data_IF_339870831570
#
_entry.id   IF_339870831570
#
_cell.length_a   1.000
_cell.length_b   1.000
_cell.length_c   1.000
_cell.angle_alpha   90.00
_cell.angle_beta   90.00
_cell.angle_gamma   90.00
#
_symmetry.space_group_name_H-M   'P 1'
#
loop_
_entity.id
_entity.type
_entity.pdbx_description
1 polymer ?
#
# COMPACT_ATOMS: atom_id res chain seq x y z
N UNK A 1 -37.28 -51.61 18.56
CA UNK A 1 -36.51 -50.19 19.42
C UNK A 1 -36.45 -49.16 18.43
N UNK A 2 -36.76 -48.47 18.40
CA UNK A 2 -36.94 -46.95 17.71
C UNK A 2 -35.46 -46.38 18.76
N UNK A 3 -34.70 -45.79 17.87
CA UNK A 3 -33.51 -44.80 18.70
C UNK A 3 -33.76 -43.49 18.11
N UNK A 4 -33.98 -42.66 18.53
CA UNK A 4 -33.85 -41.33 18.11
C UNK A 4 -32.52 -40.93 18.56
N UNK A 5 -31.91 -39.94 17.62
CA UNK A 5 -31.04 -39.18 17.63
C UNK A 5 -31.73 -37.92 18.07
N UNK A 6 -30.88 -36.88 19.06
CA UNK A 6 -31.76 -35.36 18.59
C UNK A 6 -31.16 -34.46 17.65
N UNK A 7 -31.80 -33.50 17.55
CA UNK A 7 -31.40 -32.28 17.05
C UNK A 7 -30.16 -31.25 17.35
N UNK A 8 -29.06 -31.83 16.37
CA UNK A 8 -27.94 -30.82 16.80
C UNK A 8 -28.25 -29.46 16.88
N UNK A 9 -28.05 -28.67 17.89
CA UNK A 9 -27.93 -26.76 17.93
C UNK A 9 -26.93 -26.60 17.50
N UNK A 10 -26.82 -25.71 16.21
CA UNK A 10 -25.54 -24.77 15.84
C UNK A 10 -26.63 -23.33 15.95
N UNK A 11 -27.08 -22.86 16.58
CA UNK A 11 -27.00 -21.57 16.15
C UNK A 11 -25.77 -21.11 16.85
N UNK A 12 -24.92 -20.85 16.25
CA UNK A 12 -24.03 -19.70 16.47
C UNK A 12 -22.89 -19.13 15.21
N UNK A 13 -23.13 -17.88 14.73
CA UNK A 13 -22.16 -17.56 14.06
C UNK A 13 -22.25 -17.80 12.56
N UNK A 14 -23.18 -16.87 12.10
CA UNK A 14 -23.02 -15.86 10.60
C UNK A 14 -22.93 -14.84 10.73
N UNK A 15 -22.30 -14.04 10.78
CA UNK A 15 -21.97 -12.57 10.36
C UNK A 15 -22.85 -11.80 10.03
N UNK A 16 -23.03 -10.18 10.26
CA UNK A 16 -24.06 -9.77 9.02
C UNK A 16 -23.58 -10.35 7.23
N UNK A 17 -24.49 -10.51 6.80
CA UNK A 17 -24.40 -11.22 5.71
C UNK A 17 -24.71 -9.68 4.71
N UNK A 18 -23.35 -9.26 3.94
CA UNK A 18 -22.83 -8.19 2.84
C UNK A 18 -24.21 -8.46 2.28
N UNK A 19 -25.44 -7.58 1.91
CA UNK A 19 -26.63 -7.04 1.13
C UNK A 19 -26.10 -7.36 0.07
N UNK A 20 -24.98 -7.05 -1.02
CA UNK A 20 -24.46 -7.51 -2.16
C UNK A 20 -24.22 -8.79 -2.16
N UNK A 21 -23.68 -9.57 -1.44
CA UNK A 21 -23.42 -10.73 -1.18
C UNK A 21 -24.79 -11.34 -1.02
N UNK A 22 -25.65 -11.46 -0.57
CA UNK A 22 -27.06 -12.02 -0.10
C UNK A 22 -28.05 -11.64 -1.37
N UNK A 23 -27.87 -10.19 -2.14
CA UNK A 23 -28.47 -10.25 -3.75
C UNK A 23 -28.19 -10.52 -4.83
N UNK A 24 -26.48 -11.29 -4.55
CA UNK A 24 -25.58 -11.86 -5.62
C UNK A 24 -25.78 -13.56 -5.18
N UNK A 25 -26.43 -13.77 -4.25
CA UNK A 25 -27.05 -15.24 -4.51
C UNK A 25 -28.55 -15.51 -4.32
N UNK A 26 -29.24 -14.61 -3.86
CA UNK A 26 -30.39 -14.65 -4.43
C UNK A 26 -30.99 -14.80 -6.25
N UNK A 27 -30.06 -13.59 -6.93
CA UNK A 27 -30.10 -13.59 -8.09
C UNK A 27 -29.48 -15.26 -8.98
N UNK A 28 -28.67 -15.98 -8.00
CA UNK A 28 -28.54 -17.54 -8.79
C UNK A 28 -29.41 -18.37 -8.09
N UNK A 29 -30.36 -18.19 -7.40
CA UNK A 29 -31.00 -19.09 -6.94
C UNK A 29 -32.54 -18.62 -7.84
N UNK A 30 -32.63 -17.45 -8.05
CA UNK A 30 -33.78 -17.54 -9.11
C UNK A 30 -33.90 -18.19 -10.52
N UNK A 31 -32.49 -18.49 -11.03
CA UNK A 31 -32.13 -19.13 -11.63
C UNK A 31 -32.40 -20.93 -11.79
N UNK A 32 -32.16 -21.03 -10.69
CA UNK A 32 -32.49 -22.79 -10.38
C UNK A 32 -34.13 -22.90 -10.81
N UNK A 33 -35.00 -22.32 -10.50
CA UNK A 33 -36.75 -22.65 -10.75
C UNK A 33 -37.00 -22.15 -11.92
N UNK A 34 -36.51 -21.49 -12.59
CA UNK A 34 -37.65 -21.74 -14.19
C UNK A 34 -36.94 -23.07 -14.82
N UNK A 35 -38.39 -23.40 -15.26
CA UNK A 35 -37.88 -24.88 -16.40
C UNK A 35 -36.87 -24.61 -17.77
N UNK A 36 -36.26 -25.38 -17.93
CA UNK A 36 -35.08 -25.13 -19.14
C UNK A 36 -35.30 -24.54 -20.05
N UNK A 37 -35.21 -23.34 -20.61
CA UNK A 37 -35.37 -23.50 -21.96
C UNK A 37 -33.58 -23.08 -22.49
N UNK A 38 -33.09 -23.93 -23.31
CA UNK A 38 -31.72 -23.68 -23.82
C UNK A 38 -30.68 -22.78 -23.72
N UNK A 39 -30.32 -22.79 -22.20
CA UNK A 39 -29.13 -21.85 -21.42
C UNK A 39 -27.97 -23.27 -21.70
N UNK A 40 -27.38 -22.64 -22.68
CA UNK A 40 -25.99 -23.40 -22.63
C UNK A 40 -25.68 -23.93 -20.95
N UNK A 41 -25.51 -25.27 -21.29
CA UNK A 41 -24.67 -25.94 -19.90
C UNK A 41 -23.18 -25.16 -19.72
N UNK A 42 -23.50 -25.43 -18.50
CA UNK A 42 -21.85 -24.91 -17.29
C UNK A 42 -20.96 -24.11 -17.96
N UNK A 43 -20.69 -22.79 -17.47
CA UNK A 43 -19.12 -22.38 -17.71
C UNK A 43 -18.75 -23.44 -18.01
N UNK A 44 -17.70 -23.39 -18.76
CA UNK A 44 -16.56 -24.70 -18.38
C UNK A 44 -15.43 -24.23 -17.62
N UNK A 45 -14.64 -25.08 -17.17
CA UNK A 45 -14.44 -25.27 -15.89
C UNK A 45 -13.01 -24.17 -16.22
N UNK A 46 -12.35 -24.43 -17.52
CA UNK A 46 -11.55 -23.15 -18.17
C UNK A 46 -12.06 -22.14 -17.57
N UNK A 47 -13.26 -21.40 -17.86
CA UNK A 47 -13.39 -20.24 -17.94
C UNK A 47 -14.10 -19.66 -16.31
N UNK A 48 -14.23 -20.82 -15.49
CA UNK A 48 -14.06 -20.15 -14.12
C UNK A 48 -12.64 -20.29 -13.28
N UNK A 49 -11.69 -21.11 -14.32
CA UNK A 49 -10.39 -21.02 -13.57
C UNK A 49 -10.01 -19.56 -13.98
N UNK A 50 -10.30 -18.94 -15.01
CA UNK A 50 -9.50 -17.50 -15.61
C UNK A 50 -10.18 -16.81 -14.60
N UNK A 51 -11.62 -16.61 -14.50
CA UNK A 51 -12.20 -15.27 -13.68
C UNK A 51 -11.82 -15.28 -12.66
N UNK A 52 -11.32 -16.57 -11.70
CA UNK A 52 -10.94 -16.66 -10.47
C UNK A 52 -9.40 -15.72 -10.46
N UNK A 53 -8.38 -16.17 -11.92
CA UNK A 53 -7.22 -15.60 -11.73
C UNK A 53 -7.31 -13.88 -12.17
N UNK A 54 -8.28 -13.52 -12.65
CA UNK A 54 -8.97 -12.00 -13.03
C UNK A 54 -8.96 -11.39 -11.66
N UNK A 55 -9.99 -11.67 -10.84
CA UNK A 55 -10.25 -11.62 -9.35
C UNK A 55 -9.03 -11.09 -8.72
N UNK A 56 -8.01 -12.22 -8.82
CA UNK A 56 -7.56 -12.34 -8.07
C UNK A 56 -5.98 -11.08 -8.28
N UNK A 57 -5.76 -11.14 -9.51
CA UNK A 57 -4.48 -9.93 -10.21
C UNK A 57 -5.32 -8.53 -10.03
N UNK A 58 -6.83 -8.42 -9.79
CA UNK A 58 -7.22 -7.12 -9.51
C UNK A 58 -7.09 -6.57 -8.04
N UNK A 59 -7.18 -7.76 -7.40
CA UNK A 59 -6.85 -7.33 -6.08
C UNK A 59 -5.79 -6.98 -5.47
N UNK A 60 -4.88 -7.82 -5.96
CA UNK A 60 -2.97 -7.51 -6.16
C UNK A 60 -2.39 -6.10 -6.57
N UNK A 61 -3.35 -5.85 -7.67
CA UNK A 61 -2.90 -4.87 -8.34
C UNK A 61 -3.36 -3.60 -7.54
N UNK A 62 -4.50 -3.22 -6.64
CA UNK A 62 -5.15 -2.29 -5.87
C UNK A 62 -4.73 -2.60 -4.47
N UNK A 63 -3.94 -3.55 -4.03
CA UNK A 63 -3.04 -3.97 -3.01
C UNK A 63 -1.59 -2.77 -3.30
N UNK A 64 -1.27 -3.05 -3.88
CA UNK A 64 0.22 -2.66 -4.71
C UNK A 64 0.16 -0.94 -4.76
N UNK A 65 -0.91 -0.70 -5.78
CA UNK A 65 -1.31 1.12 -5.68
C UNK A 65 -1.20 1.58 -4.40
N UNK A 66 -2.42 1.05 -3.49
CA UNK A 66 -2.54 1.01 -1.96
C UNK A 66 -1.09 1.41 -1.51
N UNK A 67 -0.40 0.45 -1.91
CA UNK A 67 0.87 0.09 -0.51
C UNK A 67 1.96 1.37 -1.05
N UNK A 68 1.80 1.23 -2.43
CA UNK A 68 3.09 2.44 -3.50
C UNK A 68 2.53 3.51 -3.17
N UNK A 69 1.50 3.97 -2.62
CA UNK A 69 0.87 5.53 -2.55
C UNK A 69 1.47 5.79 -0.49
N UNK A 70 1.10 4.78 0.21
CA UNK A 70 1.34 5.12 1.52
C UNK A 70 3.24 5.10 1.88
N UNK A 71 3.74 4.16 1.02
CA UNK A 71 5.25 4.29 1.21
C UNK A 71 5.46 5.79 0.60
N UNK A 72 4.97 6.45 -0.49
CA UNK A 72 5.37 7.71 -0.84
C UNK A 72 5.10 8.71 -0.14
N UNK A 73 4.12 9.07 0.60
CA UNK A 73 3.65 9.63 1.67
C UNK A 73 4.42 9.55 2.81
N UNK A 74 4.54 8.41 3.27
CA UNK A 74 5.65 8.40 4.30
C UNK A 74 7.42 8.95 4.03
N UNK A 75 7.46 8.43 2.67
CA UNK A 75 8.93 9.27 2.53
C UNK A 75 9.04 10.54 2.08
N UNK A 76 7.84 11.11 1.64
CA UNK A 76 7.89 12.62 1.12
C UNK A 76 7.63 13.23 2.92
N UNK A 77 7.18 12.83 3.75
CA UNK A 77 7.24 13.45 5.25
C UNK A 77 8.62 13.33 5.36
N UNK A 78 9.38 12.43 5.44
CA UNK A 78 10.51 12.41 5.95
C UNK A 78 11.70 13.57 5.12
N UNK A 79 10.98 13.30 3.66
CA UNK A 79 12.03 14.70 3.34
C UNK A 79 11.64 15.97 3.81
N UNK A 80 10.38 16.12 3.88
CA UNK A 80 10.38 17.42 4.50
C UNK A 80 10.53 17.87 5.66
N UNK A 81 10.57 16.76 7.00
CA UNK A 81 11.42 17.03 8.04
C UNK A 81 12.73 17.02 8.07
N UNK A 82 13.81 16.61 7.27
CA UNK A 82 14.57 16.73 7.00
C UNK A 82 15.45 17.90 6.15
N UNK A 83 14.36 18.53 5.38
CA UNK A 83 14.45 19.79 4.63
C UNK A 83 14.69 20.87 5.87
N UNK A 84 13.69 21.06 6.77
CA UNK A 84 13.03 21.69 7.74
C UNK A 84 14.10 21.69 8.72
N UNK A 85 14.90 20.41 8.77
CA UNK A 85 16.06 20.57 10.09
C UNK A 85 17.23 20.93 9.13
N UNK A 86 17.15 20.82 7.98
CA UNK A 86 18.68 21.70 7.46
C UNK A 86 18.53 23.15 7.33
N UNK A 87 17.21 23.67 7.28
CA UNK A 87 16.77 24.63 7.35
C UNK A 87 17.10 25.33 9.02
N UNK A 88 16.64 24.75 9.88
CA UNK A 88 17.37 25.20 11.04
C UNK A 88 18.78 25.90 11.46
N UNK A 89 19.69 24.44 10.94
CA UNK A 89 20.52 24.49 10.90
C UNK A 89 21.56 25.53 10.51
N UNK A 90 20.71 25.87 8.94
CA UNK A 90 21.45 26.90 8.54
C UNK A 90 21.22 28.32 9.05
N UNK A 91 20.18 28.42 9.43
CA UNK A 91 19.14 29.44 10.63
C UNK A 91 19.95 30.02 11.59
N UNK A 92 20.33 28.70 12.34
CA UNK A 92 21.39 28.85 13.78
C UNK A 92 23.06 29.28 13.04
N UNK A 93 23.48 29.23 11.70
CA UNK A 93 24.85 29.18 12.00
C UNK A 93 24.68 31.28 11.19
N UNK A 94 23.30 31.51 10.46
CA UNK A 94 23.35 33.15 10.62
C UNK A 94 22.78 33.54 11.36
N UNK A 95 22.09 33.35 12.62
CA UNK A 95 22.13 34.02 13.20
C UNK A 95 22.97 34.47 14.17
N UNK A 96 24.17 33.46 14.30
CA UNK A 96 25.61 33.92 14.71
C UNK A 96 26.50 34.97 14.38
N UNK A 97 26.07 34.95 12.87
CA UNK A 97 26.42 36.72 12.03
C UNK A 97 25.53 37.38 12.24
N UNK A 98 24.59 37.66 13.02
CA UNK A 98 23.47 38.96 13.02
C UNK A 98 23.80 39.63 14.07
N UNK A 99 24.32 39.27 14.93
CA UNK A 99 24.69 39.31 16.32
C UNK A 99 26.34 40.75 16.65
N UNK A 100 26.86 40.40 15.83
CA UNK A 100 28.37 40.69 15.67
C UNK A 100 28.08 41.96 14.66
N UNK A 101 28.10 42.61 14.99
CA UNK A 101 28.23 44.15 14.27
C UNK A 101 29.53 44.57 13.17
N UNK A 102 30.62 43.71 13.44
CA UNK A 102 31.92 43.86 12.95
C UNK A 102 32.72 42.86 11.93
N UNK A 103 31.38 41.73 11.28
CA UNK A 103 31.62 40.58 10.67
C UNK A 103 32.48 41.39 9.70
N UNK A 104 33.90 40.32 9.35
CA UNK A 104 34.55 40.64 8.61
C UNK A 104 34.55 39.83 7.04
N UNK A 105 34.54 40.41 6.37
CA UNK A 105 34.22 39.81 4.63
C UNK A 105 34.90 38.39 4.39
N UNK A 106 36.15 37.51 5.67
CA UNK A 106 36.31 36.55 6.03
C UNK A 106 35.14 35.57 6.40
N UNK A 107 34.85 36.11 7.43
CA UNK A 107 33.37 35.40 8.19
C UNK A 107 32.45 35.11 7.16
N UNK A 108 32.16 36.31 6.26
CA UNK A 108 31.02 35.97 5.50
C UNK A 108 31.16 34.78 4.27
N UNK A 109 32.35 35.10 3.97
CA UNK A 109 32.86 33.80 2.65
C UNK A 109 32.66 32.45 3.66
N UNK A 110 33.13 32.32 4.60
CA UNK A 110 33.08 31.18 5.23
C UNK A 110 31.74 30.73 5.54
N UNK A 111 30.97 31.32 6.13
CA UNK A 111 29.55 30.80 5.96
C UNK A 111 28.58 30.57 5.23
N UNK A 112 28.71 31.23 3.98
CA UNK A 112 28.91 30.93 2.45
C UNK A 112 29.06 29.58 1.89
N UNK A 113 30.84 28.84 2.62
CA UNK A 113 31.18 27.92 2.13
C UNK A 113 30.02 27.11 2.58
N UNK A 114 30.19 27.68 4.23
CA UNK A 114 29.26 26.24 5.21
C UNK A 114 28.17 26.04 4.80
N UNK A 115 27.16 27.00 4.41
CA UNK A 115 25.79 27.02 3.99
C UNK A 115 25.62 25.86 2.75
N UNK A 116 26.79 26.10 1.57
CA UNK A 116 26.75 25.79 0.48
C UNK A 116 26.96 24.43 0.53
N UNK A 117 28.01 23.64 1.54
CA UNK A 117 28.21 22.40 1.72
C UNK A 117 26.82 21.53 2.18
N UNK A 118 26.52 21.89 3.44
CA UNK A 118 25.57 21.98 3.71
C UNK A 118 24.62 21.55 3.01
N UNK A 119 23.78 22.68 2.28
CA UNK A 119 23.07 22.33 1.09
C UNK A 119 23.07 21.08 0.36
N UNK A 120 24.15 20.96 -0.10
CA UNK A 120 25.11 19.59 -0.91
C UNK A 120 24.62 18.27 -0.01
N UNK A 121 24.95 18.65 1.43
CA UNK A 121 24.68 16.96 2.18
C UNK A 121 23.21 16.88 1.73
N UNK A 122 22.29 18.17 2.45
CA UNK A 122 20.90 18.06 2.30
C UNK A 122 20.41 16.97 0.77
N UNK A 123 20.65 17.88 -0.16
CA UNK A 123 20.60 17.07 -1.43
C UNK A 123 21.14 15.47 -1.38
N UNK A 124 22.72 15.28 -0.95
CA UNK A 124 22.93 13.80 -0.97
C UNK A 124 21.67 12.80 -0.02
N UNK A 125 21.15 13.76 1.10
CA UNK A 125 20.41 12.73 2.34
C UNK A 125 19.20 12.54 1.62
N UNK A 126 18.47 13.39 0.76
CA UNK A 126 17.26 13.17 0.42
C UNK A 126 17.72 12.48 -1.05
N UNK A 127 18.26 12.41 -1.41
CA UNK A 127 18.43 11.25 -2.35
C UNK A 127 18.37 10.23 -2.01
N UNK A 128 19.44 10.15 -1.25
CA UNK A 128 19.81 8.69 -0.16
C UNK A 128 18.03 7.98 0.32
N UNK A 129 17.42 8.74 0.77
CA UNK A 129 15.81 8.84 1.44
C UNK A 129 15.38 8.53 0.10
N UNK A 130 15.04 8.62 -1.04
CA UNK A 130 14.40 8.52 -2.58
C UNK A 130 14.76 6.85 -2.74
N UNK A 131 16.32 6.58 -2.35
CA UNK A 131 16.94 4.94 -3.00
C UNK A 131 16.01 4.42 -2.19
N UNK A 132 16.29 4.27 -0.55
CA UNK A 132 15.07 3.73 0.15
C UNK A 132 13.87 3.29 0.13
N UNK A 133 12.87 4.97 -0.58
CA UNK A 133 11.73 4.52 -0.94
C UNK A 133 11.20 3.75 -2.15
N UNK A 134 12.11 3.68 -2.79
CA UNK A 134 12.37 2.54 -4.16
C UNK A 134 12.41 1.14 -3.33
N UNK A 135 13.55 0.91 -2.81
CA UNK A 135 13.79 -0.01 -2.23
C UNK A 135 12.94 -1.07 -1.47
N UNK A 136 12.10 -0.05 -0.12
CA UNK A 136 10.85 -0.28 0.41
C UNK A 136 9.63 -0.88 -0.26
N UNK A 137 9.79 -0.10 -1.55
CA UNK A 137 8.68 -0.68 -2.80
C UNK A 137 8.61 -1.19 -3.51
N UNK A 138 9.88 -1.64 -3.60
CA UNK A 138 10.13 -3.81 -4.44
C UNK A 138 10.09 -4.49 -3.30
N UNK A 139 10.54 -4.15 -2.32
CA UNK A 139 10.63 -5.67 -1.04
C UNK A 139 8.50 -5.70 -0.97
N UNK A 140 8.10 -4.65 -0.55
CA UNK A 140 6.62 -4.75 -0.32
C UNK A 140 5.76 -5.42 -1.36
N UNK A 141 6.37 -5.08 -2.70
CA UNK A 141 5.81 -5.73 -4.16
C UNK A 141 6.09 -7.66 -3.99
N UNK A 142 7.19 -7.75 -3.73
CA UNK A 142 7.68 -9.23 -3.91
C UNK A 142 6.99 -9.94 -2.46
N UNK A 143 6.81 -9.57 -1.05
CA UNK A 143 6.33 -9.86 -0.31
C UNK A 143 4.21 -10.20 -0.55
N UNK A 144 4.27 -9.25 -1.56
CA UNK A 144 2.95 -9.24 -1.71
C UNK A 144 2.24 -10.18 -2.48
N UNK A 145 3.81 -10.17 -3.84
CA UNK A 145 3.58 -11.19 -5.05
C UNK A 145 3.71 -12.68 -4.50
N UNK A 146 4.52 -12.70 -2.99
CA UNK A 146 4.96 -14.21 -2.13
C UNK A 146 3.34 -14.22 -1.46
N UNK A 147 2.63 -14.07 -1.21
CA UNK A 147 1.48 -14.28 -0.11
C UNK A 147 0.46 -14.49 -1.06
N UNK A 148 0.75 -13.78 -2.38
CA UNK A 148 -0.75 -14.69 -2.99
C UNK A 148 -0.21 -15.73 -3.80
N UNK A 149 1.02 -15.77 -4.20
CA UNK A 149 1.18 -16.81 -4.66
C UNK A 149 0.92 -18.21 -3.80
N UNK A 150 1.79 -17.98 -2.53
CA UNK A 150 1.18 -18.77 -1.10
C UNK A 150 -0.49 -19.53 -1.14
N UNK A 151 -0.99 -18.06 -0.79
CA UNK A 151 -2.30 -18.39 -0.61
C UNK A 151 -3.43 -18.87 -1.84
N UNK A 152 -3.10 -18.51 -3.18
CA UNK A 152 -4.18 -18.94 -4.34
C UNK A 152 -3.13 -19.46 -5.12
N UNK A 153 -1.88 -20.19 -5.10
CA UNK A 153 -1.29 -20.81 -6.18
C UNK A 153 -1.10 -19.84 -7.40
N UNK A 154 -1.42 -18.74 -7.64
CA UNK A 154 -1.13 -18.03 -8.95
C UNK A 154 0.32 -17.32 -8.37
N UNK A 155 1.39 -17.29 -10.21
CA UNK A 155 2.38 -16.58 -10.16
C UNK A 155 1.87 -15.88 -10.86
N UNK A 156 2.47 -14.31 -10.23
CA UNK A 156 2.25 -13.21 -11.02
C UNK A 156 3.54 -12.17 -11.86
#
# INVERSE_FOLDING_TARGET
MKSEIPPSENEENKKPKSPILQEFLDEIYEIETSEPKDLPKIMPEETKKEFKQRVVREKIRKEIKIQKKKIKQEFEEKIEETKGDFRKIILGILSDFKDNDQITQDKKDEAFKISRNAKMQMDKVINNIRIMCDNKIKSKIEEIKKRYKEEYGIEI
#
